data_IF_608876764428
#
_entry.id   IF_608876764428
#
_cell.length_a   1.000
_cell.length_b   1.000
_cell.length_c   1.000
_cell.angle_alpha   90.00
_cell.angle_beta   90.00
_cell.angle_gamma   90.00
#
_symmetry.space_group_name_H-M   'P 1'
#
loop_
_entity.id
_entity.type
_entity.pdbx_description
1 polymer ?
#
# COMPACT_ATOMS: atom_id res chain seq x y z
N UNK A 1 -9.15 -3.44 0.88
CA UNK A 1 -7.96 -3.18 1.70
C UNK A 1 -7.20 -3.71 1.51
N UNK A 2 -5.92 -2.66 1.85
CA UNK A 2 -4.57 -3.72 2.43
C UNK A 2 -3.64 -2.67 3.18
N UNK A 3 -2.98 -3.37 4.12
CA UNK A 3 -1.98 -2.45 5.12
C UNK A 3 -0.80 -2.30 4.48
N UNK A 4 -0.14 -1.27 3.94
CA UNK A 4 1.13 -0.84 3.75
C UNK A 4 2.00 -0.73 4.44
N UNK A 5 3.48 -1.54 4.63
CA UNK A 5 5.27 -1.51 5.45
C UNK A 5 4.76 0.41 5.64
N UNK A 6 4.11 1.22 5.11
CA UNK A 6 4.56 2.27 5.69
C UNK A 6 3.28 2.83 6.86
N UNK A 7 2.46 1.95 7.55
CA UNK A 7 1.53 2.04 8.26
C UNK A 7 0.19 2.36 7.40
N UNK A 8 -0.05 2.65 5.98
CA UNK A 8 -1.22 3.58 5.94
C UNK A 8 -1.82 2.31 4.87
N UNK A 9 -3.15 2.14 5.11
CA UNK A 9 -4.72 1.71 4.49
C UNK A 9 -4.58 2.34 3.20
N UNK A 10 -4.97 1.31 1.98
CA UNK A 10 -4.61 1.40 0.67
C UNK A 10 -5.83 1.07 0.88
N UNK A 11 -6.77 1.00 -0.51
CA UNK A 11 -8.39 1.07 -0.63
C UNK A 11 -8.07 -0.92 -1.45
N UNK A 12 -7.37 -1.05 -1.96
CA UNK A 12 -6.89 -1.70 -2.85
C UNK A 12 -5.52 -2.20 -3.20
N UNK A 13 -5.00 -3.37 -3.29
CA UNK A 13 -3.55 -3.16 -4.29
C UNK A 13 -3.12 -2.71 -5.30
N UNK A 14 -4.27 -2.14 -6.23
CA UNK A 14 -3.80 -1.12 -7.59
C UNK A 14 -2.83 0.28 -7.04
N UNK A 15 -4.35 0.64 -6.07
CA UNK A 15 -3.95 1.60 -5.30
C UNK A 15 -2.93 1.90 -4.55
N UNK A 16 -2.46 0.78 -4.16
CA UNK A 16 -0.78 0.56 -3.63
C UNK A 16 0.45 0.87 -4.79
N UNK A 17 -0.28 -0.57 -5.55
CA UNK A 17 0.92 -0.11 -6.75
C UNK A 17 0.97 1.30 -7.63
N UNK A 18 -0.17 1.89 -7.69
CA UNK A 18 -0.01 3.41 -8.19
C UNK A 18 0.73 4.31 -7.28
N UNK A 19 1.00 4.16 -6.30
CA UNK A 19 1.47 5.11 -4.90
C UNK A 19 2.70 4.65 -4.98
N UNK A 20 3.26 3.35 -4.84
CA UNK A 20 4.50 2.82 -4.86
C UNK A 20 5.43 3.52 -6.70
N UNK A 21 4.33 3.55 -7.78
CA UNK A 21 5.05 3.86 -8.99
C UNK A 21 5.58 5.78 -9.14
N UNK A 22 4.58 6.01 -8.51
CA UNK A 22 4.30 7.76 -8.75
C UNK A 22 4.95 8.49 -7.57
N UNK A 23 4.98 7.93 -5.80
CA UNK A 23 5.96 8.40 -5.06
C UNK A 23 7.77 7.48 -5.31
N UNK A 24 7.62 6.66 -6.10
CA UNK A 24 9.02 5.66 -5.92
C UNK A 24 9.51 5.16 -4.57
N UNK A 25 8.28 5.01 -3.60
CA UNK A 25 8.76 4.07 -2.27
C UNK A 25 8.24 2.74 -2.48
N UNK A 26 9.25 2.32 -1.87
CA UNK A 26 9.19 0.54 -1.40
C UNK A 26 8.13 0.21 -0.93
N UNK A 27 6.64 0.57 -0.89
CA UNK A 27 6.07 0.21 0.07
C UNK A 27 5.82 -1.24 -0.40
N UNK A 28 5.66 -1.95 0.65
CA UNK A 28 5.02 -3.85 0.56
C UNK A 28 4.17 -3.94 1.41
N UNK A 29 3.19 -5.15 0.76
CA UNK A 29 1.75 -5.13 1.43
C UNK A 29 2.31 -5.77 3.22
N UNK A 30 1.91 -5.27 3.60
CA UNK A 30 2.25 -5.82 5.91
C UNK A 30 1.11 -6.66 5.96
N UNK A 31 -0.22 -6.41 5.59
CA UNK A 31 -1.29 -7.48 5.92
C UNK A 31 -2.39 -6.88 4.74
N UNK A 32 -3.29 -7.91 4.52
CA UNK A 32 -4.40 -7.95 3.94
C UNK A 32 -5.14 -7.26 5.20
N UNK A 33 -6.52 -6.38 4.23
CA UNK A 33 -7.16 -5.74 5.54
C UNK A 33 -6.74 -4.26 5.83
N UNK A 34 -7.38 -3.68 6.61
CA UNK A 34 -6.90 -2.34 6.89
C UNK A 34 -5.67 -2.60 7.82
N UNK A 35 -4.59 -1.48 7.86
CA UNK A 35 -3.80 -0.86 8.85
C UNK A 35 -5.33 -0.37 10.28
#
# INVERSE_FOLDING_TARGET
>A
PVCGTDMITYPNECTLCMKIRESGQNIKILRRGPC
#
